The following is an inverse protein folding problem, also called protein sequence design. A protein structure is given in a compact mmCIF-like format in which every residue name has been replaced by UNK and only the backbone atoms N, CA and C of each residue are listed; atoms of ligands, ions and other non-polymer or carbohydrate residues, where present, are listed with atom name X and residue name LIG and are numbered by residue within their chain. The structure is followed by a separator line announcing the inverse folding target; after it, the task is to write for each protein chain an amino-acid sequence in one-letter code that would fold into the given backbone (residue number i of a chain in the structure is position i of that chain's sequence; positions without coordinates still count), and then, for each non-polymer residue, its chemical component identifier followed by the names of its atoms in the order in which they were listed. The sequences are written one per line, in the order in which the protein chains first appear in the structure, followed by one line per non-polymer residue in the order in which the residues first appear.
data_IF_116838742728
#
_entry.id   IF_116838742728
#
_cell.length_a   1.000
_cell.length_b   1.000
_cell.length_c   1.000
_cell.angle_alpha   90.00
_cell.angle_beta   90.00
_cell.angle_gamma   90.00
#
_symmetry.space_group_name_H-M   'P 1'
#
loop_
_entity.id
_entity.type
_entity.pdbx_description
1 polymer ?
#
# COMPACT_ATOMS: atom_id res chain seq x y z
N UNK A 1 11.80 -4.88 -32.92
CA UNK A 1 10.45 -4.86 -32.77
C UNK A 1 10.36 -5.74 -30.98
N UNK A 2 10.61 -6.53 -30.50
CA UNK A 2 10.73 -7.40 -29.46
C UNK A 2 11.47 -6.87 -28.19
N UNK A 3 12.77 -6.31 -28.60
CA UNK A 3 13.52 -5.62 -27.72
C UNK A 3 13.14 -4.42 -27.71
N UNK A 4 12.92 -3.79 -28.49
CA UNK A 4 12.13 -1.97 -28.15
C UNK A 4 10.94 -1.71 -27.53
N UNK A 5 9.89 -3.10 -27.60
CA UNK A 5 8.90 -3.30 -26.74
C UNK A 5 9.18 -3.92 -25.36
N UNK A 6 10.15 -4.25 -24.93
CA UNK A 6 10.60 -4.86 -23.84
C UNK A 6 11.76 -3.75 -23.21
N UNK A 7 12.21 -3.00 -23.81
CA UNK A 7 12.53 -1.72 -23.53
C UNK A 7 11.71 -0.44 -22.64
N UNK A 8 10.81 -0.22 -23.66
CA UNK A 8 9.80 0.67 -23.17
C UNK A 8 8.92 -0.23 -22.14
N UNK A 9 8.77 -0.93 -21.95
CA UNK A 9 7.83 -1.58 -20.84
C UNK A 9 8.79 -1.76 -19.37
N UNK A 10 10.19 -2.35 -19.58
CA UNK A 10 11.19 -1.99 -18.77
C UNK A 10 11.01 -0.51 -17.82
N UNK A 11 11.14 0.41 -18.58
CA UNK A 11 11.42 1.87 -18.91
C UNK A 11 10.69 2.54 -18.07
N UNK A 12 9.25 2.12 -18.20
CA UNK A 12 7.39 2.56 -18.02
C UNK A 12 7.77 2.03 -16.60
N UNK A 13 7.89 0.83 -16.65
CA UNK A 13 7.71 -0.04 -14.87
C UNK A 13 8.95 0.55 -13.98
N UNK A 14 9.96 0.54 -14.79
CA UNK A 14 11.22 1.16 -13.99
C UNK A 14 10.74 2.74 -13.46
N UNK A 15 10.26 3.73 -14.08
CA UNK A 15 9.78 4.92 -13.53
C UNK A 15 8.48 5.05 -12.69
N UNK A 16 7.40 4.15 -12.88
CA UNK A 16 6.52 3.97 -11.95
C UNK A 16 6.94 3.09 -10.32
N UNK A 17 7.80 2.37 -10.77
CA UNK A 17 8.64 2.01 -9.21
C UNK A 17 9.40 3.39 -8.68
N UNK A 18 10.22 4.10 -9.52
CA UNK A 18 10.35 5.06 -8.73
C UNK A 18 9.34 6.13 -8.26
N UNK A 19 8.01 5.99 -8.25
CA UNK A 19 7.30 7.20 -7.94
C UNK A 19 6.36 5.89 -7.27
N UNK A 20 6.48 5.50 -6.71
CA UNK A 20 5.61 4.25 -6.20
C UNK A 20 5.43 4.79 -4.84
N UNK A 21 4.92 6.25 -4.12
CA UNK A 21 4.17 6.83 -3.20
C UNK A 21 3.03 7.31 -3.28
N UNK A 22 1.92 6.70 -2.28
CA UNK A 22 0.58 6.77 -1.93
C UNK A 22 -0.27 6.19 -2.01
N UNK A 23 0.27 4.75 -1.88
CA UNK A 23 -0.51 3.69 -1.36
C UNK A 23 -0.85 2.73 -3.17
N UNK A 24 -1.62 1.62 -2.69
CA UNK A 24 -2.60 0.59 -3.94
C UNK A 24 -2.92 1.52 -4.47
N UNK A 25 -3.96 2.41 -4.60
CA UNK A 25 -4.74 3.56 -5.55
C UNK A 25 -3.95 4.18 -6.52
N UNK A 26 -3.19 5.03 -5.63
CA UNK A 26 -2.23 6.10 -6.75
C UNK A 26 -1.06 4.98 -7.55
N UNK A 27 -0.61 3.99 -7.09
CA UNK A 27 -0.11 3.11 -8.14
C UNK A 27 -0.95 2.52 -9.47
N UNK A 28 -1.58 2.33 -8.78
CA UNK A 28 -2.65 1.58 -10.13
C UNK A 28 -3.03 2.65 -10.84
N UNK A 29 -3.31 4.39 -10.59
CA UNK A 29 -3.85 5.22 -11.48
C UNK A 29 -2.69 5.58 -12.41
N UNK A 30 -1.22 5.44 -11.91
CA UNK A 30 -0.10 5.90 -12.73
C UNK A 30 -0.02 4.21 -13.70
N UNK A 31 -0.08 2.99 -13.20
CA UNK A 31 0.01 2.75 -14.10
C UNK A 31 -1.00 2.12 -15.48
N UNK A 32 -2.24 2.38 -14.82
CA UNK A 32 -3.43 2.76 -15.83
C UNK A 32 -3.37 3.54 -17.23
N UNK A 33 -2.56 5.09 -16.18
CA UNK A 33 -2.21 6.14 -17.16
C UNK A 33 -1.25 5.87 -18.21
N UNK A 34 -0.37 5.04 -18.02
CA UNK A 34 0.66 4.75 -18.80
C UNK A 34 0.51 3.25 -19.84
N UNK A 35 -0.26 2.56 -19.26
CA UNK A 35 -0.71 1.64 -19.92
C UNK A 35 -1.34 1.74 -21.02
N UNK A 36 -2.69 2.34 -20.44
CA UNK A 36 -3.67 3.02 -21.28
C UNK A 36 -4.03 3.96 -22.61
N UNK A 37 -3.44 5.22 -21.06
CA UNK A 37 -3.76 6.27 -21.98
C UNK A 37 -2.36 7.11 -22.77
N UNK A 38 -1.24 6.45 -22.36
CA UNK A 38 0.03 7.13 -22.68
C UNK A 38 0.64 5.85 -23.68
N UNK A 39 0.51 4.29 -23.56
CA UNK A 39 1.14 3.38 -24.45
C UNK A 39 -0.05 3.59 -25.75
N UNK A 40 -1.10 2.81 -24.87
CA UNK A 40 -2.60 2.29 -25.43
C UNK A 40 -2.24 0.74 -25.61
N UNK A 41 -1.21 0.34 -24.69
CA UNK A 41 -1.34 -1.21 -25.01
C UNK A 41 -2.25 -2.15 -24.35
N UNK A 42 -3.28 -1.49 -23.62
CA UNK A 42 -4.62 -2.29 -22.72
C UNK A 42 -5.53 -1.25 -23.15
N UNK A 43 -6.83 -1.85 -23.31
CA UNK A 43 -7.88 -1.00 -23.20
C UNK A 43 -8.54 -1.18 -21.81
N UNK A 44 -9.42 0.12 -21.64
CA UNK A 44 -9.87 0.10 -19.85
C UNK A 44 -10.45 -1.02 -19.30
N UNK A 45 -11.10 -1.92 -19.94
CA UNK A 45 -11.64 -3.02 -19.54
C UNK A 45 -10.74 -3.89 -19.13
N UNK A 46 -9.62 -4.22 -20.68
CA UNK A 46 -8.68 -5.14 -20.16
C UNK A 46 -7.54 -4.54 -19.09
N UNK A 47 -7.78 -3.73 -18.54
CA UNK A 47 -6.83 -3.34 -17.49
C UNK A 47 -7.72 -3.22 -15.79
N UNK A 48 -8.72 -3.30 -15.75
CA UNK A 48 -9.88 -3.35 -15.24
C UNK A 48 -9.75 -5.15 -14.99
N UNK A 49 -9.55 -6.03 -15.91
CA UNK A 49 -9.22 -7.61 -15.25
C UNK A 49 -8.41 -7.38 -14.89
N UNK A 50 -7.20 -6.86 -15.09
CA UNK A 50 -5.89 -7.01 -14.68
C UNK A 50 -5.33 -6.97 -13.25
N UNK A 51 -6.33 -6.03 -12.62
CA UNK A 51 -6.97 -5.52 -11.22
C UNK A 51 -7.59 -6.24 -10.65
N UNK A 52 -8.63 -6.77 -11.10
CA UNK A 52 -9.55 -7.84 -10.69
C UNK A 52 -8.24 -8.82 -10.24
N UNK A 53 -7.88 -9.65 -11.22
CA UNK A 53 -6.88 -10.49 -10.88
C UNK A 53 -5.71 -10.73 -10.47
N UNK A 54 -5.30 -9.29 -9.96
CA UNK A 54 -4.29 -8.40 -8.80
C UNK A 54 -4.38 -8.06 -7.79
N UNK A 55 -5.77 -8.17 -7.58
CA UNK A 55 -6.65 -7.84 -6.08
C UNK A 55 -6.74 -9.72 -5.76
N UNK A 56 -7.58 -10.29 -6.74
CA UNK A 56 -7.43 -11.60 -6.17
C UNK A 56 -6.20 -12.55 -5.49
N UNK A 57 -4.85 -12.27 -5.97
CA UNK A 57 -4.20 -13.00 -6.03
C UNK A 57 -3.00 -12.23 -4.78
N UNK A 58 -2.65 -13.13 -3.79
CA UNK A 58 -1.60 -12.39 -2.57
C UNK A 58 -0.62 -11.90 -3.42
N UNK A 59 -0.54 -10.23 -2.41
CA UNK A 59 0.81 -9.96 -2.90
C UNK A 59 0.32 -8.25 -3.03
N UNK A 60 1.78 -7.30 -2.82
CA UNK A 60 1.17 -6.09 -3.39
C UNK A 60 0.64 -5.76 -4.70
N UNK A 61 -0.67 -5.88 -4.81
CA UNK A 61 -1.19 -5.19 -6.09
C UNK A 61 -0.73 -4.48 -7.21
N UNK A 62 0.16 -3.56 -6.39
CA UNK A 62 0.82 -2.78 -7.35
C UNK A 62 1.85 -3.92 -8.60
N UNK A 63 2.60 -4.64 -7.84
CA UNK A 63 3.65 -5.26 -8.59
C UNK A 63 2.49 -6.72 -9.57
N UNK A 64 1.42 -7.33 -8.61
CA UNK A 64 1.09 -8.34 -9.14
C UNK A 64 0.66 -7.50 -10.58
N UNK A 65 -0.16 -6.15 -10.73
CA UNK A 65 -0.41 -5.63 -11.43
C UNK A 65 0.48 -5.55 -13.02
N UNK A 66 1.78 -4.90 -12.37
CA UNK A 66 2.81 -4.66 -13.34
C UNK A 66 3.08 -6.28 -13.97
N UNK A 67 3.03 -7.21 -12.97
CA UNK A 67 3.46 -9.01 -13.83
C UNK A 67 2.17 -9.23 -14.95
N UNK A 68 1.17 -8.61 -15.01
CA UNK A 68 -0.08 -9.48 -15.82
C UNK A 68 0.32 -8.67 -16.70
N UNK A 69 0.40 -7.13 -16.80
CA UNK A 69 0.25 -6.68 -17.91
C UNK A 69 1.47 -6.62 -18.86
N UNK A 70 2.71 -6.76 -18.19
CA UNK A 70 3.60 -7.23 -18.58
C UNK A 70 3.41 -8.74 -19.15
N UNK A 71 2.61 -9.41 -19.28
CA UNK A 71 2.31 -10.79 -19.75
C UNK A 71 1.08 -10.35 -21.17
N UNK A 72 0.20 -9.50 -20.81
CA UNK A 72 -0.57 -8.87 -21.56
C UNK A 72 -0.34 -7.95 -23.17
N UNK A 73 0.65 -7.43 -22.67
CA UNK A 73 1.38 -6.73 -23.68
C UNK A 73 2.40 -7.03 -24.79
N UNK A 74 2.58 -8.00 -24.07
CA UNK A 74 3.35 -9.05 -25.00
C UNK A 74 2.83 -9.94 -25.71
N UNK A 75 1.33 -10.33 -25.43
CA UNK A 75 0.59 -11.11 -25.88
C UNK A 75 -0.16 -10.69 -27.44
N UNK A 76 -0.49 -8.99 -26.60
CA UNK A 76 -1.46 -8.85 -27.71
C UNK A 76 -0.47 -8.41 -28.26
N UNK A 77 0.52 -8.18 -28.69
CA UNK A 77 1.66 -7.45 -29.66
C UNK A 77 1.86 -8.99 -30.56
N UNK A 78 0.99 -10.13 -30.21
CA UNK A 78 1.04 -11.55 -31.08
C UNK A 78 2.36 -12.34 -30.52
N UNK A 79 3.28 -12.04 -29.53
CA UNK A 79 3.68 -13.32 -29.14
C UNK A 79 3.36 -14.14 -28.47
N UNK A 80 4.30 -15.04 -28.94
CA UNK A 80 3.79 -16.72 -28.18
C UNK A 80 3.92 -16.22 -27.10
N UNK A 81 3.10 -17.16 -26.19
CA UNK A 81 3.29 -17.19 -24.48
C UNK A 81 4.57 -17.60 -23.58
N UNK A 82 5.45 -17.96 -24.27
CA UNK A 82 6.82 -18.00 -23.80
C UNK A 82 7.39 -16.69 -23.43
N UNK A 83 7.02 -16.02 -24.88
CA UNK A 83 7.87 -15.04 -24.67
C UNK A 83 7.13 -13.73 -23.77
N UNK A 84 5.46 -13.54 -23.59
CA UNK A 84 4.59 -13.09 -22.65
C UNK A 84 5.33 -13.48 -21.43
N UNK A 85 5.52 -14.59 -20.90
CA UNK A 85 6.16 -14.97 -19.59
C UNK A 85 7.37 -13.80 -19.33
N UNK A 86 8.88 -13.78 -20.57
CA UNK A 86 9.56 -12.76 -20.33
C UNK A 86 9.31 -11.58 -19.92
N UNK A 87 8.01 -10.81 -20.88
CA UNK A 87 7.39 -9.44 -20.35
C UNK A 87 6.94 -9.10 -19.08
N UNK A 88 6.35 -10.34 -18.43
CA UNK A 88 6.23 -10.54 -17.06
C UNK A 88 7.27 -10.34 -16.01
N UNK A 89 8.01 -10.70 -16.40
CA UNK A 89 9.51 -11.01 -15.25
C UNK A 89 9.84 -9.52 -15.22
N UNK A 90 10.36 -9.12 -16.88
CA UNK A 90 10.99 -7.99 -16.88
C UNK A 90 9.77 -6.07 -16.35
N UNK A 91 8.63 -6.70 -16.48
CA UNK A 91 7.72 -5.68 -16.00
C UNK A 91 8.11 -5.95 -14.40
N UNK A 92 7.67 -7.20 -13.59
CA UNK A 92 8.27 -7.07 -12.28
C UNK A 92 9.10 -6.46 -11.83
N UNK A 93 10.51 -7.25 -12.41
CA UNK A 93 11.80 -7.00 -11.86
C UNK A 93 11.72 -5.23 -12.21
N UNK A 94 11.43 -4.82 -13.13
CA UNK A 94 11.55 -2.85 -13.23
C UNK A 94 10.90 -2.33 -12.42
N UNK A 95 9.57 -2.86 -11.65
CA UNK A 95 8.86 -1.51 -10.73
C UNK A 95 9.58 -2.17 -9.69
N UNK A 96 10.52 -3.03 -9.38
CA UNK A 96 10.94 -3.85 -8.16
C UNK A 96 12.11 -3.06 -8.00
N UNK A 97 13.20 -3.16 -8.97
CA UNK A 97 14.56 -2.95 -8.92
C UNK A 97 14.60 -1.54 -8.40
N UNK A 98 13.97 -0.21 -8.07
CA UNK A 98 14.32 0.86 -7.90
C UNK A 98 14.34 0.86 -6.62
N UNK A 99 13.68 0.11 -5.76
CA UNK A 99 13.28 0.03 -4.27
C UNK A 99 14.41 -0.61 -3.77
N UNK A 100 14.73 -1.76 -4.69
CA UNK A 100 15.67 -2.94 -4.26
C UNK A 100 16.88 -1.93 -4.05
N UNK A 101 17.45 -1.13 -5.05
CA UNK A 101 18.88 -0.29 -5.44
C UNK A 101 18.57 0.52 -3.82
N UNK A 102 17.77 1.46 -4.06
CA UNK A 102 17.53 2.34 -2.93
C UNK A 102 17.95 1.84 -1.81
N UNK A 103 17.48 0.41 -1.22
CA UNK A 103 17.54 -0.17 -0.19
C UNK A 103 18.66 -0.76 -0.04
N UNK A 104 19.19 -1.42 -0.96
CA UNK A 104 20.67 -2.00 -0.62
C UNK A 104 21.83 -0.71 -0.33
N UNK A 105 21.53 0.56 -0.63
CA UNK A 105 22.43 1.71 -0.72
C UNK A 105 22.01 1.75 0.98
N UNK A 106 20.79 1.86 1.16
CA UNK A 106 20.43 2.30 2.63
C UNK A 106 21.68 1.17 3.75
N UNK A 107 20.98 0.41 3.24
CA UNK A 107 22.43 -1.50 4.18
C UNK A 107 23.25 -0.50 3.52
N UNK A 108 24.08 -0.32 2.96
CA UNK A 108 25.53 -0.61 3.25
C UNK A 108 25.92 0.98 3.99
N UNK A 109 25.19 2.01 3.83
CA UNK A 109 24.98 2.96 5.08
C UNK A 109 25.09 2.47 6.30
N UNK A 110 23.78 1.97 7.06
CA UNK A 110 23.31 1.47 7.90
C UNK A 110 24.91 0.57 8.11
N UNK A 111 25.43 -0.53 7.44
CA UNK A 111 26.77 -1.49 8.07
C UNK A 111 28.08 -0.47 8.26
N UNK A 112 28.18 0.60 7.92
CA UNK A 112 28.86 1.88 8.21
C UNK A 112 28.72 2.11 9.55
N UNK A 113 27.64 2.66 9.84
CA UNK A 113 27.03 3.56 10.91
C UNK A 113 26.35 2.97 12.23
N UNK A 114 26.16 1.75 11.96
CA UNK A 114 25.45 1.01 12.52
C UNK A 114 26.19 0.79 14.51
N UNK A 115 27.23 1.01 14.47
CA UNK A 115 27.60 1.11 15.86
C UNK A 115 27.90 2.36 16.38
N UNK A 116 27.42 3.51 15.69
CA UNK A 116 27.51 5.27 16.36
C UNK A 116 26.84 5.16 17.26
N UNK A 117 26.50 5.65 18.56
CA UNK A 117 26.12 6.05 19.65
C UNK A 117 24.71 6.99 18.99
N UNK A 118 24.96 7.61 18.20
CA UNK A 118 23.89 8.56 17.51
C UNK A 118 22.31 7.60 16.48
N UNK A 119 23.15 6.57 16.16
CA UNK A 119 22.65 5.66 15.36
C UNK A 119 21.72 5.03 15.99
N UNK A 120 22.01 4.37 16.95
CA UNK A 120 21.80 3.32 18.30
C UNK A 120 20.46 4.25 19.04
N UNK A 121 20.82 5.42 19.16
CA UNK A 121 20.02 6.12 20.07
C UNK A 121 18.55 6.54 19.06
N UNK A 122 19.07 6.98 17.73
CA UNK A 122 17.74 7.07 17.13
C UNK A 122 16.90 5.83 16.83
N UNK A 123 17.56 5.03 16.57
CA UNK A 123 16.65 3.13 16.71
C UNK A 123 15.97 3.29 17.81
N UNK A 124 16.42 3.23 19.27
CA UNK A 124 15.60 3.11 20.08
C UNK A 124 14.55 4.24 20.65
N UNK A 125 14.70 5.59 19.73
CA UNK A 125 13.64 6.34 19.63
C UNK A 125 12.95 6.32 18.78
N UNK A 126 12.92 5.43 18.11
CA UNK A 126 11.81 4.94 17.02
C UNK A 126 10.42 4.29 17.06
N UNK A 127 10.86 3.36 18.18
CA UNK A 127 9.48 3.01 18.64
C UNK A 127 8.77 3.62 19.08
N UNK A 128 9.16 4.41 20.72
CA UNK A 128 8.29 4.93 20.87
C UNK A 128 7.91 5.92 19.59
N UNK A 129 8.05 6.24 19.01
CA UNK A 129 7.70 7.71 17.67
C UNK A 129 6.57 7.07 16.83
N UNK A 130 7.11 5.98 16.64
CA UNK A 130 6.06 5.20 16.29
C UNK A 130 4.81 5.03 16.64
N UNK A 131 4.81 4.58 18.11
CA UNK A 131 3.66 4.47 18.93
C UNK A 131 2.88 5.73 18.95
N UNK A 132 3.50 6.86 19.38
CA UNK A 132 3.12 8.03 19.32
C UNK A 132 2.17 8.73 18.53
N UNK A 133 2.91 8.09 16.76
CA UNK A 133 2.40 8.33 15.46
C UNK A 133 1.18 7.65 15.51
N UNK A 134 1.31 6.04 15.61
CA UNK A 134 -0.37 5.38 15.69
C UNK A 134 -1.12 6.26 16.41
N UNK A 135 -0.83 6.35 17.62
CA UNK A 135 -1.77 7.16 18.60
C UNK A 135 -2.26 8.18 18.49
N UNK A 136 -1.62 9.09 18.13
CA UNK A 136 -2.34 10.12 17.54
C UNK A 136 -3.17 10.34 16.44
N UNK A 137 -2.91 9.20 15.25
CA UNK A 137 -3.99 9.02 14.15
C UNK A 137 -4.85 8.33 14.43
N UNK A 138 -5.09 7.88 15.59
CA UNK A 138 -6.24 7.16 16.74
C UNK A 138 -6.68 8.06 17.05
N UNK A 139 -6.66 9.04 17.79
CA UNK A 139 -7.06 10.93 18.10
C UNK A 139 -7.67 11.38 17.25
N UNK A 140 -6.86 11.52 15.93
CA UNK A 140 -7.52 12.61 15.11
C UNK A 140 -8.60 11.59 14.15
N UNK A 141 -9.16 10.29 14.64
CA UNK A 141 -9.87 9.46 13.70
C UNK A 141 -10.89 8.85 14.89
N UNK A 142 -10.96 9.08 16.04
CA UNK A 142 -12.00 9.78 17.23
C UNK A 142 -12.16 11.23 17.53
N UNK A 143 -11.31 12.44 17.40
CA UNK A 143 -11.62 13.57 17.73
C UNK A 143 -11.45 14.24 16.60
N UNK A 144 -12.42 15.49 16.14
CA UNK A 144 -12.07 16.63 14.98
C UNK A 144 -11.61 17.59 15.98
N UNK A 145 -10.22 17.97 15.80
CA UNK A 145 -9.49 18.56 16.64
C UNK A 145 -9.09 20.48 15.67
N UNK A 146 -9.96 20.89 15.98
CA UNK A 146 -10.28 22.41 14.80
C UNK A 146 -9.43 23.73 15.80
N UNK A 147 -8.03 24.07 14.82
CA UNK A 147 -7.81 25.24 15.90
C UNK A 147 -8.44 26.90 15.06
N UNK A 148 -9.06 26.71 15.02
CA UNK A 148 -10.22 28.23 14.88
C UNK A 148 -9.88 29.21 15.92
N UNK A 149 -8.54 29.71 16.42
CA UNK A 149 -8.16 30.71 16.94
C UNK A 149 -7.59 30.48 18.38
N UNK A 150 -7.71 30.99 19.21
CA UNK A 150 -6.36 30.78 20.71
C UNK A 150 -7.28 29.75 21.22
N UNK A 151 -8.45 28.97 21.14
CA UNK A 151 -9.07 27.60 21.67
C UNK A 151 -9.12 26.89 20.54
N UNK A 152 -7.98 25.56 21.05
CA UNK A 152 -8.49 24.41 20.20
C UNK A 152 -10.46 23.97 20.50
N UNK A 153 -11.07 24.05 19.20
CA UNK A 153 -12.07 22.66 19.59
C UNK A 153 -12.19 21.62 19.64
N UNK A 154 -12.17 20.73 20.60
CA UNK A 154 -12.55 19.04 20.85
C UNK A 154 -13.72 18.53 20.06
N UNK A 155 -13.98 18.35 19.34
CA UNK A 155 -15.43 17.47 19.38
C UNK A 155 -15.27 15.97 18.88
N UNK A 156 -16.06 15.18 19.51
CA UNK A 156 -16.15 13.80 19.17
C UNK A 156 -16.41 13.59 17.73
N UNK A 157 -15.66 12.64 16.70
CA UNK A 157 -16.51 12.81 15.47
C UNK A 157 -17.56 11.94 15.41
N UNK A 158 -19.00 11.60 15.69
CA UNK A 158 -20.27 11.35 15.66
C UNK A 158 -20.64 9.87 14.68
N UNK A 159 -19.76 10.32 13.53
CA UNK A 159 -20.25 9.72 12.34
C UNK A 159 -19.24 8.28 13.00
N UNK A 160 -18.02 7.57 13.40
CA UNK A 160 -16.88 7.12 13.70
C UNK A 160 -17.61 6.70 15.07
N UNK A 161 -17.86 7.35 15.88
CA UNK A 161 -18.45 7.29 17.63
C UNK A 161 -19.60 7.62 17.48
N UNK A 162 -20.89 7.01 17.22
CA UNK A 162 -22.40 7.65 17.03
C UNK A 162 -23.16 7.15 18.49
N UNK A 163 -22.24 5.82 19.18
CA UNK A 163 -23.41 6.00 20.28
C UNK A 163 -22.40 4.81 21.71
N UNK A 164 -22.60 4.96 22.72
CA UNK A 164 -21.98 4.29 24.30
C UNK A 164 -21.14 2.94 23.54
N UNK A 165 -22.14 2.44 22.65
CA UNK A 165 -21.74 0.94 21.82
C UNK A 165 -20.47 0.73 21.35
N UNK A 166 -20.26 2.04 20.54
CA UNK A 166 -19.58 2.16 19.88
C UNK A 166 -18.06 1.98 20.72
N UNK A 167 -18.03 3.24 21.59
CA UNK A 167 -17.24 3.52 23.29
C UNK A 167 -17.15 1.90 23.73
N UNK A 168 -18.02 1.40 23.87
CA UNK A 168 -18.08 -0.35 24.51
C UNK A 168 -16.79 -1.34 23.40
N UNK A 169 -16.81 -1.41 22.10
CA UNK A 169 -16.40 -2.07 21.45
C UNK A 169 -15.24 -1.56 21.45
N UNK A 170 -14.76 -0.25 21.41
CA UNK A 170 -13.08 0.20 21.07
C UNK A 170 -12.65 -0.46 22.54
N UNK A 171 -13.27 0.07 23.83
CA UNK A 171 -12.82 -0.90 24.57
C UNK A 171 -12.52 -2.02 24.93
N UNK A 172 -13.42 -2.74 24.27
CA UNK A 172 -13.24 -4.09 24.19
C UNK A 172 -12.52 -4.86 23.74
N UNK A 173 -11.98 -4.37 22.07
CA UNK A 173 -10.58 -4.44 21.29
C UNK A 173 -9.75 -4.32 21.71
N UNK A 174 -9.19 -2.53 22.23
CA UNK A 174 -8.14 -2.71 23.02
C UNK A 174 -7.52 -2.84 24.20
N UNK A 175 -8.74 -3.59 24.86
CA UNK A 175 -8.86 -4.70 26.22
C UNK A 175 -8.14 -6.59 25.54
N UNK A 176 -8.91 -6.65 24.60
CA UNK A 176 -8.65 -7.78 24.10
C UNK A 176 -7.57 -7.71 23.51
N UNK A 177 -7.25 -7.01 22.67
CA UNK A 177 -5.59 -6.98 21.49
C UNK A 177 -4.49 -6.77 23.10
N UNK A 178 -4.43 -5.82 23.88
CA UNK A 178 -3.63 -6.07 25.38
C UNK A 178 -3.40 -7.27 26.25
N UNK A 179 -4.81 -7.86 26.16
CA UNK A 179 -4.33 -8.89 27.07
C UNK A 179 -4.06 -10.28 26.38
N UNK A 180 -5.04 -10.66 25.70
CA UNK A 180 -5.29 -12.04 24.58
C UNK A 180 -4.35 -11.65 23.49
N UNK A 181 -4.03 -10.88 23.23
CA UNK A 181 -2.74 -10.30 21.78
C UNK A 181 -4.08 -11.20 21.12
N UNK A 182 -5.26 -10.29 20.79
CA UNK A 182 -6.00 -11.09 19.42
C UNK A 182 -5.24 -10.21 18.38
N UNK A 183 -5.49 -11.02 17.37
CA UNK A 183 -5.14 -10.63 15.83
C UNK A 183 -5.99 -9.73 15.56
N UNK A 184 -5.78 -8.49 14.79
CA UNK A 184 -6.11 -7.53 14.20
C UNK A 184 -7.59 -8.36 12.87
N UNK A 185 -7.47 -9.36 12.59
CA UNK A 185 -8.33 -9.99 11.99
C UNK A 185 -9.91 -10.71 12.55
N UNK A 186 -9.53 -11.22 13.69
CA UNK A 186 -10.34 -11.97 14.37
C UNK A 186 -11.40 -10.84 15.11
N UNK A 187 -10.67 -9.26 15.11
CA UNK A 187 -10.97 -8.15 16.55
C UNK A 187 -12.07 -7.56 15.40
N UNK A 188 -11.66 -7.25 14.20
CA UNK A 188 -12.54 -6.75 12.76
C UNK A 188 -13.56 -7.77 12.28
N UNK A 189 -13.25 -8.87 12.21
CA UNK A 189 -14.67 -9.97 12.20
C UNK A 189 -15.89 -9.31 13.55
N UNK A 190 -15.39 -9.64 14.39
CA UNK A 190 -16.55 -9.52 15.69
C UNK A 190 -16.58 -8.04 15.62
N UNK A 191 -16.29 -7.03 15.61
CA UNK A 191 -16.81 -6.03 15.70
C UNK A 191 -17.43 -5.09 14.26
N UNK A 192 -17.39 -6.24 12.93
CA UNK A 192 -18.02 -5.39 11.88
C UNK A 192 -19.77 -6.07 11.91
N UNK A 193 -19.25 -7.86 12.64
CA UNK A 193 -20.94 -8.34 12.91
C UNK A 193 -21.59 -7.86 13.90
N UNK A 194 -21.39 -7.48 14.97
CA UNK A 194 -21.67 -6.58 16.41
C UNK A 194 -21.99 -5.41 15.67
N UNK A 195 -21.57 -4.62 14.88
CA UNK A 195 -22.40 -3.56 14.09
C UNK A 195 -23.14 -3.72 13.38
N UNK A 196 -23.02 -5.03 12.36
CA UNK A 196 -23.99 -5.54 11.26
C UNK A 196 -25.84 -5.66 12.48
N UNK A 197 -25.40 -6.12 13.57
CA UNK A 197 -26.58 -6.55 14.41
C UNK A 197 -27.31 -5.41 15.08
N UNK A 198 -26.60 -4.65 14.83
CA UNK A 198 -27.04 -3.19 15.76
C UNK A 198 -27.55 -2.23 15.11
N UNK A 199 -26.68 -2.12 13.71
CA UNK A 199 -26.97 -0.68 13.16
C UNK A 199 -27.53 -0.70 11.59
N UNK A 200 -27.91 -2.17 11.72
CA UNK A 200 -28.19 -2.64 10.35
C UNK A 200 -30.08 -2.74 10.40
#
# INVERSE_FOLDING_TARGET
MILSLLWQLFSTFFVIGLFNFGGGAAMLSLIQNEVVNSHAWLTEPEFTDIVAISQSTPGPVGINCATYVGFEVFHDAGYGSAVSIFGSAAATLAIVLPSFLVFYGIIRIVDRFHTSPVFIGTMKALKPVVAGMIAAAALILIFNIDFDGLRPSISVIRENFPDWLSWAMFAAAFILSYTKKAGPIPLLIAAGVIGLIVYL
#
